data_IF_138938837044
#
_entry.id   IF_138938837044
#
_cell.length_a   1.000
_cell.length_b   1.000
_cell.length_c   1.000
_cell.angle_alpha   90.00
_cell.angle_beta   90.00
_cell.angle_gamma   90.00
#
_symmetry.space_group_name_H-M   'P 1'
#
loop_
_entity.id
_entity.type
_entity.pdbx_description
1 polymer ?
#
# COMPACT_ATOMS: atom_id res chain seq x y z
N UNK A 1 -2.78 19.66 2.64
CA UNK A 1 -2.18 19.91 3.82
C UNK A 1 -0.78 19.65 4.23
N UNK A 2 0.34 20.16 4.82
CA UNK A 2 1.25 19.66 4.85
C UNK A 2 1.43 20.40 6.93
N UNK A 3 1.32 19.45 7.21
CA UNK A 3 1.90 19.28 9.50
C UNK A 3 3.50 19.55 9.11
N UNK A 4 3.46 19.98 9.45
CA UNK A 4 5.42 20.53 10.22
C UNK A 4 5.50 20.72 11.64
N UNK A 5 7.01 19.63 12.06
CA UNK A 5 7.24 19.45 12.89
C UNK A 5 7.14 21.00 13.84
N UNK A 6 6.99 21.39 15.31
CA UNK A 6 7.20 22.10 16.13
C UNK A 6 9.27 22.14 16.19
N UNK A 7 9.79 22.74 15.18
CA UNK A 7 11.26 22.70 15.43
C UNK A 7 11.30 24.60 15.12
N UNK A 8 12.62 25.07 15.94
CA UNK A 8 13.07 26.56 15.82
C UNK A 8 14.10 26.39 14.29
N UNK A 9 13.54 27.18 12.80
CA UNK A 9 14.71 27.78 11.69
C UNK A 9 14.89 27.03 11.03
N UNK A 10 16.06 26.54 10.39
CA UNK A 10 16.71 25.20 9.22
C UNK A 10 16.06 24.16 9.22
N UNK A 11 15.23 23.38 9.94
CA UNK A 11 14.91 21.57 9.66
C UNK A 11 13.48 21.92 9.38
N UNK A 12 13.00 23.12 9.81
CA UNK A 12 11.58 23.29 9.27
C UNK A 12 11.37 23.68 7.79
N UNK A 13 12.29 24.57 7.14
CA UNK A 13 12.51 25.23 5.83
C UNK A 13 12.87 24.06 5.07
N UNK A 14 13.98 23.55 5.62
CA UNK A 14 14.46 21.97 4.65
C UNK A 14 13.30 20.79 4.77
N UNK A 15 12.57 20.48 5.79
CA UNK A 15 11.77 19.16 5.68
C UNK A 15 10.20 20.04 4.78
N UNK A 16 10.02 21.13 4.66
CA UNK A 16 9.15 21.65 3.74
C UNK A 16 9.54 21.66 2.59
N UNK A 17 10.69 21.69 2.03
CA UNK A 17 11.70 21.86 1.00
C UNK A 17 11.31 20.62 0.15
N UNK A 18 12.28 18.95 1.02
CA UNK A 18 11.85 18.01 0.18
C UNK A 18 10.91 17.60 -0.13
N UNK A 19 9.76 17.89 1.29
CA UNK A 19 8.18 17.11 0.92
C UNK A 19 7.88 18.03 -0.33
N UNK A 20 7.84 19.12 -0.43
CA UNK A 20 7.32 19.84 -1.49
C UNK A 20 7.78 19.76 -2.97
N UNK A 21 8.97 19.15 -2.82
CA UNK A 21 9.56 18.69 -4.11
C UNK A 21 9.63 17.16 -4.46
N UNK A 22 9.31 16.50 -3.24
CA UNK A 22 8.96 15.23 -4.04
C UNK A 22 7.61 14.91 -4.32
N UNK A 23 6.61 15.46 -3.24
CA UNK A 23 5.42 15.96 -4.04
C UNK A 23 4.87 16.28 -5.66
N UNK A 24 6.03 17.47 -5.73
CA UNK A 24 5.57 17.84 -6.88
C UNK A 24 6.26 17.46 -8.28
N UNK A 25 7.18 16.10 -7.91
CA UNK A 25 8.21 15.49 -8.75
C UNK A 25 6.89 14.23 -9.04
N UNK A 26 6.36 13.86 -8.46
CA UNK A 26 5.47 13.06 -8.47
C UNK A 26 4.15 13.34 -9.06
N UNK A 27 3.57 14.64 -9.30
CA UNK A 27 2.42 15.21 -9.88
C UNK A 27 2.56 15.13 -11.08
N UNK A 28 4.52 15.44 -11.32
CA UNK A 28 4.44 15.89 -12.78
C UNK A 28 4.39 14.64 -13.72
N UNK A 29 5.34 13.33 -13.14
CA UNK A 29 5.27 12.08 -13.48
C UNK A 29 3.78 11.93 -14.22
N UNK A 30 3.00 12.30 -13.08
CA UNK A 30 1.34 11.81 -13.52
C UNK A 30 0.39 12.76 -14.19
N UNK A 31 1.16 13.73 -14.98
CA UNK A 31 0.69 14.69 -15.46
C UNK A 31 -0.44 15.77 -14.64
N UNK A 32 -0.12 15.80 -13.34
CA UNK A 32 -1.23 16.36 -12.30
C UNK A 32 -0.19 17.75 -12.15
N UNK A 33 -1.11 18.75 -11.57
CA UNK A 33 -0.72 20.10 -10.89
C UNK A 33 -0.96 20.37 -9.32
N UNK A 34 -0.62 20.59 -8.60
CA UNK A 34 -0.94 21.44 -7.08
C UNK A 34 -1.05 22.51 -7.54
N UNK A 35 -2.62 22.69 -7.23
CA UNK A 35 -3.27 23.89 -7.12
C UNK A 35 -3.80 24.73 -6.41
N UNK A 36 -3.21 24.10 -5.23
CA UNK A 36 -3.20 24.76 -3.76
C UNK A 36 -2.99 24.07 -2.41
N UNK A 37 -2.91 24.83 -1.55
CA UNK A 37 -2.51 23.80 0.13
C UNK A 37 -2.44 24.63 1.12
N UNK A 38 -2.22 23.99 1.98
CA UNK A 38 -2.15 24.76 3.58
C UNK A 38 -0.82 24.15 3.93
N UNK A 39 -0.39 25.05 5.18
CA UNK A 39 1.17 24.60 5.88
C UNK A 39 0.42 24.84 7.61
N UNK A 40 1.13 24.29 8.54
CA UNK A 40 0.08 24.41 9.77
C UNK A 40 1.42 23.29 10.67
N UNK A 41 1.60 23.85 11.79
CA UNK A 41 2.50 24.15 12.63
C UNK A 41 1.81 22.39 13.41
N UNK A 42 2.59 21.50 13.90
CA UNK A 42 1.89 19.91 14.44
C UNK A 42 3.40 19.48 15.11
N UNK A 43 2.74 18.33 16.39
CA UNK A 43 3.62 17.94 17.54
C UNK A 43 4.34 16.75 16.11
N UNK A 44 4.05 16.23 15.10
CA UNK A 44 4.51 14.88 14.30
C UNK A 44 4.15 15.39 12.48
N UNK A 45 5.48 15.31 12.14
CA UNK A 45 4.75 15.87 10.41
C UNK A 45 4.28 15.14 10.05
N UNK A 46 3.05 15.69 9.21
CA UNK A 46 2.15 14.74 7.83
C UNK A 46 1.81 15.79 7.21
N UNK A 47 1.37 14.27 6.40
CA UNK A 47 0.91 15.32 4.93
C UNK A 47 -0.77 14.16 4.68
N UNK A 48 -1.91 15.63 3.80
CA UNK A 48 -2.88 15.15 3.63
C UNK A 48 -2.71 15.84 2.06
N UNK A 49 -2.89 14.74 1.34
CA UNK A 49 -3.16 15.11 -0.51
C UNK A 49 -4.53 14.52 -1.04
N UNK A 50 -5.25 15.74 -1.18
CA UNK A 50 -6.99 15.60 -1.86
C UNK A 50 -6.64 15.67 -3.79
N UNK A 51 -6.80 14.43 -3.94
CA UNK A 51 -6.99 14.51 -5.56
C UNK A 51 -8.29 15.11 -6.24
N UNK A 52 -8.48 15.82 -7.23
CA UNK A 52 -9.93 15.62 -8.09
C UNK A 52 -9.41 15.83 -9.58
N UNK A 53 -10.16 14.85 -10.06
CA UNK A 53 -10.01 14.46 -11.72
C UNK A 53 -11.64 13.97 -12.15
N UNK A 54 -11.30 13.50 -13.72
CA UNK A 54 -12.91 13.27 -14.37
C UNK A 54 -12.00 12.21 -14.83
N UNK A 55 -12.84 11.08 -14.89
CA UNK A 55 -13.33 9.80 -15.44
C UNK A 55 -13.60 9.88 -16.75
N UNK A 56 -13.30 8.84 -17.64
CA UNK A 56 -14.44 8.46 -18.78
C UNK A 56 -15.31 7.25 -18.28
N UNK A 57 -15.06 6.27 -17.51
CA UNK A 57 -15.82 4.86 -16.95
C UNK A 57 -15.35 5.07 -15.51
N UNK A 58 -16.38 4.84 -14.74
CA UNK A 58 -16.10 4.04 -13.56
C UNK A 58 -15.62 2.72 -13.41
N UNK A 59 -14.92 2.47 -12.45
CA UNK A 59 -14.43 1.36 -12.08
C UNK A 59 -14.86 0.84 -11.04
N UNK A 60 -15.73 -0.41 -10.54
CA UNK A 60 -16.06 -0.35 -9.39
C UNK A 60 -15.65 -1.58 -9.07
N UNK A 61 -15.90 -1.79 -7.55
CA UNK A 61 -15.63 -3.39 -6.77
C UNK A 61 -16.50 -4.87 -7.25
N UNK A 62 -17.13 -3.90 -7.61
CA UNK A 62 -18.30 -5.25 -7.85
C UNK A 62 -18.86 -5.96 -9.49
N UNK A 63 -17.93 -5.95 -10.10
CA UNK A 63 -18.00 -6.44 -11.29
C UNK A 63 -17.47 -7.52 -11.52
N UNK A 64 -16.45 -8.34 -10.47
CA UNK A 64 -16.10 -9.82 -10.22
C UNK A 64 -16.29 -10.35 -11.12
N UNK A 65 -16.00 -11.84 -11.52
CA UNK A 65 -16.89 -13.10 -11.95
C UNK A 65 -15.96 -14.15 -11.95
N UNK A 66 -16.86 -15.30 -11.92
CA UNK A 66 -16.61 -16.29 -11.03
C UNK A 66 -15.25 -16.91 -12.88
N UNK A 67 -14.12 -16.89 -12.23
CA UNK A 67 -13.07 -17.62 -12.83
C UNK A 67 -11.79 -16.78 -12.88
N UNK A 68 -12.40 -15.64 -13.23
CA UNK A 68 -11.26 -14.96 -13.15
C UNK A 68 -9.94 -14.40 -12.34
N UNK A 69 -9.00 -14.06 -13.23
CA UNK A 69 -7.79 -14.50 -12.27
C UNK A 69 -7.59 -13.27 -11.16
N UNK A 70 -6.60 -13.45 -10.39
CA UNK A 70 -6.25 -12.09 -9.05
C UNK A 70 -4.60 -11.91 -9.48
N UNK A 71 -4.27 -10.94 -9.93
CA UNK A 71 -2.96 -10.29 -9.97
C UNK A 71 -2.37 -9.00 -9.21
N UNK A 72 -1.62 -9.46 -8.65
CA UNK A 72 -0.41 -8.32 -7.54
C UNK A 72 0.25 -7.43 -8.65
N UNK A 73 0.01 -6.34 -8.70
CA UNK A 73 1.39 -5.49 -9.72
C UNK A 73 2.30 -5.30 -8.83
N UNK A 74 2.33 -5.48 -7.72
CA UNK A 74 3.88 -5.22 -6.63
C UNK A 74 4.10 -6.48 -5.69
N UNK A 75 4.98 -7.08 -5.19
CA UNK A 75 4.73 -7.42 -3.87
C UNK A 75 4.47 -6.82 -2.65
N UNK A 76 3.90 -7.59 -1.32
CA UNK A 76 3.44 -6.90 -0.20
C UNK A 76 4.91 -7.16 0.95
N UNK A 77 4.15 -6.37 2.14
CA UNK A 77 5.33 -6.41 3.27
C UNK A 77 5.75 -5.29 3.72
N UNK A 78 5.58 -4.13 3.24
CA UNK A 78 5.57 -2.55 3.07
C UNK A 78 5.47 -2.49 5.00
N UNK A 79 4.71 -2.96 5.29
CA UNK A 79 4.12 -2.82 7.06
C UNK A 79 5.42 -3.50 8.26
N UNK A 80 5.33 -4.65 7.50
CA UNK A 80 6.41 -5.27 8.70
C UNK A 80 7.84 -5.27 8.57
N UNK A 81 8.30 -5.05 7.17
CA UNK A 81 9.51 -4.38 6.97
C UNK A 81 10.03 -2.92 7.49
N UNK A 82 9.10 -1.73 7.21
CA UNK A 82 8.94 -0.27 7.96
C UNK A 82 8.99 -0.82 9.88
N UNK A 83 7.89 -1.85 10.36
CA UNK A 83 8.35 -1.95 11.78
C UNK A 83 9.42 -2.70 11.90
N UNK A 84 10.17 -3.09 11.12
CA UNK A 84 11.51 -4.29 11.52
C UNK A 84 12.17 -2.86 11.52
N UNK A 85 12.26 -1.63 10.57
CA UNK A 85 13.11 -0.66 10.20
C UNK A 85 12.98 -0.14 11.72
N UNK A 86 11.99 0.49 12.18
CA UNK A 86 11.63 1.28 13.44
C UNK A 86 12.36 0.83 15.04
N UNK A 87 12.27 -0.84 14.59
CA UNK A 87 12.24 -1.58 15.72
C UNK A 87 14.00 -1.21 16.02
N UNK A 88 14.64 -1.12 14.91
CA UNK A 88 16.02 -1.21 14.53
C UNK A 88 17.06 -2.42 14.52
N UNK A 89 15.76 -3.15 14.14
CA UNK A 89 16.09 -4.54 13.80
C UNK A 89 17.18 -5.39 13.15
N UNK A 90 18.23 -6.52 13.89
CA UNK A 90 18.92 -6.61 13.02
C UNK A 90 19.16 -7.43 12.24
N UNK A 91 18.04 -8.10 11.87
CA UNK A 91 17.27 -9.13 10.75
C UNK A 91 16.95 -8.57 9.44
N UNK A 92 16.59 -7.13 9.39
CA UNK A 92 16.48 -6.35 8.55
C UNK A 92 18.26 -5.76 7.81
N UNK A 93 18.47 -6.55 6.76
CA UNK A 93 19.82 -5.85 6.40
C UNK A 93 19.49 -4.67 5.02
N UNK A 94 20.84 -4.13 5.02
CA UNK A 94 20.46 -2.58 4.17
C UNK A 94 19.89 -3.21 2.80
N UNK A 95 20.05 -4.78 2.36
CA UNK A 95 19.64 -4.66 1.12
C UNK A 95 18.04 -4.66 1.16
N UNK A 96 17.72 -5.78 2.13
CA UNK A 96 16.00 -5.63 2.02
C UNK A 96 15.41 -4.13 2.31
N UNK A 97 16.16 -2.97 2.92
CA UNK A 97 15.71 -1.94 3.44
C UNK A 97 15.99 -1.40 1.74
N UNK A 98 17.02 -1.27 1.25
CA UNK A 98 16.78 -0.85 -0.41
C UNK A 98 15.73 -1.40 -0.99
N UNK A 99 15.32 -2.61 -1.15
CA UNK A 99 13.76 -3.44 -1.77
C UNK A 99 12.97 -2.95 -1.22
N UNK A 100 12.69 -2.51 -0.37
CA UNK A 100 11.70 -2.09 0.68
C UNK A 100 11.43 -0.87 -0.55
N UNK A 101 12.50 0.42 -0.05
CA UNK A 101 12.39 1.53 -0.88
C UNK A 101 12.17 2.10 -2.14
N UNK A 102 12.99 0.59 -3.00
CA UNK A 102 12.48 0.21 -4.37
C UNK A 102 11.20 0.64 -4.72
N UNK A 103 10.41 -0.47 -4.16
CA UNK A 103 9.11 -0.81 -3.84
C UNK A 103 8.14 0.61 -3.66
N UNK A 104 8.90 0.99 -2.74
CA UNK A 104 7.50 2.27 -2.26
C UNK A 104 7.49 3.36 -3.12
N UNK A 105 8.59 3.90 -3.74
CA UNK A 105 8.94 4.79 -4.42
C UNK A 105 8.61 4.46 -5.92
N UNK A 106 8.02 3.03 -6.52
CA UNK A 106 7.01 2.56 -7.66
C UNK A 106 6.31 3.24 -7.89
N UNK A 107 5.97 4.08 -8.42
CA UNK A 107 4.03 4.05 -8.76
C UNK A 107 2.89 3.04 -9.38
N UNK A 108 1.82 3.74 -9.26
CA UNK A 108 1.14 2.32 -9.93
C UNK A 108 0.41 3.18 -11.38
N UNK A 109 0.64 4.02 -11.68
CA UNK A 109 0.65 4.73 -13.25
C UNK A 109 1.06 3.57 -14.19
N UNK A 110 1.70 3.18 -14.35
CA UNK A 110 2.31 2.48 -15.55
C UNK A 110 1.11 0.64 -15.47
N UNK A 111 1.14 0.42 -14.39
CA UNK A 111 0.08 -0.65 -14.21
C UNK A 111 -1.08 -0.38 -14.43
N UNK A 112 -2.03 0.58 -14.34
CA UNK A 112 -2.74 1.38 -14.31
C UNK A 112 -3.32 1.19 -15.96
N UNK A 113 -2.67 1.48 -16.61
CA UNK A 113 -2.67 1.94 -18.21
C UNK A 113 -2.59 0.25 -18.49
N UNK A 114 -1.91 -0.64 -18.03
CA UNK A 114 -1.60 -1.72 -18.61
C UNK A 114 -2.77 -2.68 -18.53
N UNK A 115 -3.63 -2.37 -17.44
CA UNK A 115 -5.10 -3.18 -16.51
C UNK A 115 -6.22 -2.62 -18.02
N UNK A 116 -5.74 -1.16 -18.03
CA UNK A 116 -6.94 -0.48 -18.94
C UNK A 116 -7.09 -1.24 -20.15
N UNK A 117 -6.16 -1.60 -20.67
CA UNK A 117 -5.78 -2.08 -21.71
C UNK A 117 -6.05 -3.84 -22.15
N UNK A 118 -6.24 -4.10 -21.05
CA UNK A 118 -6.32 -5.35 -20.94
C UNK A 118 -8.03 -5.49 -20.84
N UNK A 119 -8.93 -4.15 -20.43
CA UNK A 119 -9.95 -4.48 -20.22
C UNK A 119 -10.27 -4.95 -19.05
N UNK A 120 -9.80 -4.68 -17.98
CA UNK A 120 -9.84 -4.52 -16.43
C UNK A 120 -10.61 -4.25 -16.30
N UNK A 121 -11.94 -5.36 -15.83
CA UNK A 121 -13.08 -4.34 -14.85
C UNK A 121 -13.02 -3.99 -13.63
N UNK A 122 -11.95 -4.91 -12.35
CA UNK A 122 -11.77 -4.63 -11.17
C UNK A 122 -10.26 -3.90 -11.63
N UNK A 123 -10.09 -2.95 -10.50
CA UNK A 123 -8.58 -2.47 -10.03
C UNK A 123 -8.79 -1.44 -9.39
N UNK A 124 -8.40 -1.69 -7.97
CA UNK A 124 -7.60 -0.87 -6.49
C UNK A 124 -6.65 -1.39 -6.00
N UNK A 125 -6.06 -0.17 -5.17
CA UNK A 125 -5.03 -0.48 -4.96
C UNK A 125 -5.07 -1.05 -3.92
N UNK A 126 -3.81 -1.79 -2.81
CA UNK A 126 -3.59 -2.38 -1.40
C UNK A 126 -3.12 -1.25 -0.83
N UNK A 127 -3.87 -0.58 0.38
CA UNK A 127 -3.08 0.41 1.39
C UNK A 127 -3.03 -0.18 2.64
N UNK A 128 -3.56 1.02 3.94
CA UNK A 128 -3.51 0.18 5.36
C UNK A 128 -4.00 -0.50 5.38
N UNK A 129 -5.32 -0.88 4.72
CA UNK A 129 -5.97 -2.08 5.40
C UNK A 129 -6.24 -3.60 4.80
N UNK A 130 -4.53 -3.77 4.48
CA UNK A 130 -4.27 -5.07 3.88
C UNK A 130 -4.55 -5.52 2.82
N UNK A 131 -4.01 -6.91 2.17
CA UNK A 131 -4.74 -7.96 0.99
C UNK A 131 -6.40 -8.16 1.55
N UNK A 132 -6.41 -8.51 2.71
CA UNK A 132 -7.69 -9.21 2.98
C UNK A 132 -8.66 -8.16 3.35
N UNK A 133 -8.84 -7.22 3.75
CA UNK A 133 -9.70 -6.22 3.33
C UNK A 133 -9.96 -5.66 2.24
N UNK A 134 -9.35 -5.34 1.37
CA UNK A 134 -9.66 -5.09 -0.14
C UNK A 134 -9.99 -6.24 -0.64
N UNK A 135 -9.77 -7.66 -0.56
CA UNK A 135 -9.99 -8.57 -1.76
C UNK A 135 -11.39 -8.65 -0.83
N UNK A 136 -12.15 -9.00 -0.13
CA UNK A 136 -12.94 -9.36 1.02
C UNK A 136 -13.92 -8.12 0.03
N UNK A 137 -13.89 -7.01 -0.15
CA UNK A 137 -14.36 -5.93 -0.32
C UNK A 137 -15.05 -6.26 -1.72
N UNK A 138 -13.96 -6.53 -2.80
CA UNK A 138 -14.46 -6.93 -3.90
C UNK A 138 -15.66 -8.70 -3.64
N UNK A 139 -15.25 -9.37 -3.27
CA UNK A 139 -15.85 -10.78 -3.62
C UNK A 139 -17.18 -10.65 -2.66
N UNK A 140 -17.57 -9.84 -1.62
CA UNK A 140 -18.81 -9.01 -0.99
C UNK A 140 -19.85 -8.69 -2.14
N UNK A 141 -19.23 -7.18 -2.57
CA UNK A 141 -19.58 -6.81 -3.74
C UNK A 141 -20.28 -7.17 -4.96
N UNK A 142 -19.47 -8.78 -5.50
CA UNK A 142 -19.76 -9.30 -6.26
C UNK A 142 -20.45 -10.29 -5.97
N UNK A 143 -20.35 -10.35 -4.60
CA UNK A 143 -21.77 -11.80 -4.41
C UNK A 143 -20.41 -13.07 -4.43
N UNK A 144 -18.98 -13.51 -4.87
CA UNK A 144 -18.41 -14.07 -4.70
C UNK A 144 -17.44 -14.54 -3.68
N UNK A 145 -16.81 -15.62 -3.78
CA UNK A 145 -15.89 -15.73 -3.02
C UNK A 145 -14.16 -15.86 -3.88
N UNK A 146 -12.88 -15.61 -3.25
CA UNK A 146 -11.66 -16.06 -3.91
C UNK A 146 -10.61 -16.75 -3.30
N UNK A 147 -10.04 -17.79 -3.76
CA UNK A 147 -9.47 -18.87 -3.37
C UNK A 147 -7.68 -18.11 -3.83
N UNK A 148 -7.02 -18.22 -2.82
CA UNK A 148 -5.78 -17.48 -3.02
C UNK A 148 -4.33 -18.81 -2.34
N UNK A 149 -3.51 -18.77 -3.52
CA UNK A 149 -2.23 -19.62 -2.64
C UNK A 149 -1.45 -18.54 -2.21
N UNK A 150 -0.99 -18.83 -1.20
CA UNK A 150 0.21 -18.10 -0.74
C UNK A 150 1.63 -19.06 -0.96
N UNK A 151 2.83 -18.18 -1.39
CA UNK A 151 4.08 -18.37 -1.55
C UNK A 151 4.91 -17.40 -1.61
N UNK A 152 5.84 -17.30 -1.11
CA UNK A 152 7.26 -16.50 -0.82
C UNK A 152 7.67 -15.34 -1.84
N UNK A 153 7.11 -15.41 -3.17
CA UNK A 153 7.33 -14.61 -4.13
C UNK A 153 5.92 -13.33 -4.09
N UNK A 154 5.05 -13.39 -3.11
CA UNK A 154 4.39 -12.46 -2.83
C UNK A 154 5.08 -11.58 -2.00
N UNK A 155 5.80 -11.98 -1.19
CA UNK A 155 6.50 -10.71 -0.29
C UNK A 155 7.68 -9.92 -0.98
N UNK A 156 7.85 -8.96 -0.41
CA UNK A 156 8.86 -7.89 -0.87
C UNK A 156 10.64 -8.60 -0.63
N UNK A 157 10.37 -9.40 0.25
CA UNK A 157 12.04 -10.41 0.50
C UNK A 157 11.57 -11.55 1.22
N UNK A 158 12.44 -12.10 0.86
CA UNK A 158 12.01 -13.76 1.10
C UNK A 158 12.12 -14.17 2.62
N UNK A 159 12.37 -13.14 3.87
CA UNK A 159 12.40 -13.62 5.24
C UNK A 159 11.25 -13.49 5.69
N UNK A 160 11.21 -14.69 5.79
CA UNK A 160 9.26 -15.25 7.04
C UNK A 160 9.64 -14.68 7.93
N UNK A 161 11.08 -15.00 8.73
CA UNK A 161 11.26 -14.49 10.25
C UNK A 161 11.29 -13.12 10.40
N UNK A 162 11.31 -12.24 9.59
CA UNK A 162 10.99 -10.61 9.85
C UNK A 162 9.46 -10.58 9.81
N UNK A 163 8.69 -11.73 8.64
CA UNK A 163 6.84 -11.08 8.86
C UNK A 163 6.13 -11.49 9.92
N UNK A 164 7.42 -13.09 10.81
CA UNK A 164 6.34 -13.52 11.94
C UNK A 164 6.83 -12.49 13.01
N UNK A 165 7.86 -11.82 13.16
CA UNK A 165 8.31 -11.13 14.09
C UNK A 165 8.11 -9.71 14.45
N UNK A 166 7.70 -9.24 13.40
CA UNK A 166 7.61 -7.51 13.38
C UNK A 166 6.48 -7.14 12.61
N UNK A 167 5.18 -6.62 13.12
CA UNK A 167 3.79 -6.33 12.83
C UNK A 167 3.92 -4.78 12.57
N UNK A 168 3.58 -4.13 12.05
CA UNK A 168 3.04 -2.99 11.96
C UNK A 168 1.58 -2.60 12.93
N UNK A 169 1.78 -1.05 13.23
CA UNK A 169 0.35 -1.06 14.51
C UNK A 169 -0.93 -1.06 13.90
N UNK A 170 -0.87 -1.18 12.23
CA UNK A 170 -2.48 -1.10 12.01
C UNK A 170 -2.76 -2.97 11.84
N UNK A 171 -1.95 -3.46 12.06
CA UNK A 171 -1.76 -5.11 11.94
C UNK A 171 -2.78 -5.39 12.56
N UNK A 172 -2.96 -5.13 13.90
CA UNK A 172 -3.94 -6.13 14.87
C UNK A 172 -5.18 -5.39 14.41
N UNK A 173 -6.04 -4.49 13.81
CA UNK A 173 -6.76 -4.10 13.66
C UNK A 173 -7.04 -4.55 12.21
N UNK A 174 -6.34 -4.71 11.17
CA UNK A 174 -6.75 -5.24 10.35
C UNK A 174 -7.19 -6.85 10.25
N UNK A 175 -6.28 -7.98 10.79
CA UNK A 175 -6.58 -8.92 11.73
C UNK A 175 -7.89 -9.03 12.06
N UNK A 176 -8.04 -8.16 13.10
CA UNK A 176 -9.87 -8.38 13.68
C UNK A 176 -10.72 -7.76 13.10
N UNK A 177 -10.53 -6.91 11.80
CA UNK A 177 -11.38 -6.77 11.16
C UNK A 177 -11.83 -7.96 9.89
N UNK A 178 -10.78 -8.17 9.26
CA UNK A 178 -11.23 -9.18 8.48
C UNK A 178 -11.03 -11.02 8.85
N UNK A 179 -10.30 -11.35 9.94
CA UNK A 179 -10.05 -12.71 9.84
C UNK A 179 -10.98 -13.30 9.83
N UNK A 180 -12.30 -13.14 9.87
CA UNK A 180 -13.66 -13.92 10.35
C UNK A 180 -14.24 -13.99 9.23
N UNK A 181 -13.76 -13.78 7.84
CA UNK A 181 -14.10 -13.62 6.48
C UNK A 181 -13.27 -14.19 5.41
N UNK A 182 -12.24 -14.84 6.39
CA UNK A 182 -11.06 -15.55 5.98
C UNK A 182 -10.89 -16.95 6.36
N UNK A 183 -10.97 -18.58 5.58
CA UNK A 183 -11.01 -19.39 5.77
C UNK A 183 -9.18 -20.33 5.07
N UNK A 184 -8.74 -20.46 6.33
CA UNK A 184 -7.20 -20.95 5.54
C UNK A 184 -7.22 -22.62 6.30
N UNK A 185 -6.99 -23.23 4.90
CA UNK A 185 -7.30 -24.19 4.78
C UNK A 185 -5.85 -25.13 5.90
N UNK A 186 -4.51 -24.34 5.49
CA UNK A 186 -3.21 -24.93 6.03
C UNK A 186 -2.77 -23.58 6.56
N UNK A 187 -2.05 -24.18 7.66
CA UNK A 187 -1.28 -23.40 8.71
C UNK A 187 -0.23 -22.36 7.89
N UNK A 188 -0.24 -21.60 7.27
CA UNK A 188 0.84 -21.00 6.42
C UNK A 188 1.41 -19.94 6.88
N UNK A 189 2.99 -20.05 7.19
CA UNK A 189 3.81 -19.06 7.94
C UNK A 189 3.56 -17.64 7.49
N UNK A 190 3.18 -17.63 6.08
CA UNK A 190 2.67 -16.42 5.04
C UNK A 190 1.14 -15.74 5.53
N UNK A 191 0.82 -16.38 6.19
CA UNK A 191 -1.11 -15.64 6.15
C UNK A 191 -0.83 -14.45 6.60
N UNK A 192 0.01 -14.20 7.80
CA UNK A 192 0.02 -12.70 8.06
C UNK A 192 0.06 -11.52 7.54
N UNK A 193 0.78 -11.66 6.03
CA UNK A 193 1.05 -10.43 4.88
C UNK A 193 -0.57 -10.84 4.51
N UNK A 194 -1.55 -11.40 4.51
CA UNK A 194 -3.14 -10.54 4.21
C UNK A 194 -3.85 -9.64 5.02
N UNK A 195 -2.75 -9.28 6.26
CA UNK A 195 -3.19 -8.30 6.80
C UNK A 195 -2.30 -7.54 6.92
N UNK A 196 -1.38 -7.23 6.34
CA UNK A 196 -0.36 -6.30 6.62
C UNK A 196 -0.21 -4.89 5.66
N UNK A 197 -0.09 -4.13 6.40
CA UNK A 197 -0.90 -2.58 5.76
C UNK A 197 0.66 -2.60 4.76
N UNK A 198 0.06 -1.69 3.80
CA UNK A 198 0.49 -1.27 2.75
C UNK A 198 0.64 0.14 2.07
N UNK A 199 2.32 0.72 2.49
CA UNK A 199 2.75 1.83 2.15
C UNK A 199 2.60 2.23 0.53
N UNK A 200 2.33 2.67 -0.29
CA UNK A 200 1.99 2.63 -1.91
C UNK A 200 2.33 1.38 -2.27
N UNK A 201 1.24 0.24 -1.74
CA UNK A 201 1.30 -1.28 -1.77
C UNK A 201 0.72 -1.21 -3.47
N UNK A 202 0.51 -2.58 -3.76
CA UNK A 202 0.24 -3.60 -5.12
C UNK A 202 -1.33 -2.69 -5.70
N UNK A 203 -1.60 -2.37 -7.10
CA UNK A 203 -2.97 -2.64 -7.59
C UNK A 203 -3.42 -4.40 -7.07
N UNK A 204 -4.31 -3.87 -7.01
CA UNK A 204 -5.41 -5.49 -6.96
C UNK A 204 -6.16 -5.50 -8.30
N UNK A 205 -5.84 -6.76 -9.60
CA UNK A 205 -6.37 -6.57 -10.97
C UNK A 205 -7.33 -7.71 -10.99
#
# INVERSE_FOLDING_TARGET
SLALPFSEGIIESFFMEYFMKGINSEAIKDSSTIVSGHSYQSKEPGITITMNGTFKKQITKSQAQEGELIYLSKPLGTGYLLAAYFYNSELLSNFDFQKLMIWMKKGNKKISEISKSFKSKITTDISGFGLASHLSDICKSSGLSAEIELNEEILINNNIEILEKFKSTGFKNNYSSSANEISISDKNKLQNILYDPQTNGPLLI
#
